data_IF_539897964276
#
_entry.id   IF_539897964276
#
_cell.length_a   1.000
_cell.length_b   1.000
_cell.length_c   1.000
_cell.angle_alpha   90.00
_cell.angle_beta   90.00
_cell.angle_gamma   90.00
#
_symmetry.space_group_name_H-M   'P 1'
#
loop_
_entity.id
_entity.type
_entity.pdbx_description
1 polymer ?
#
# COMPACT_ATOMS: atom_id res chain seq x y z
N UNK A 1 2.79 -4.29 14.85
CA UNK A 1 3.59 -4.69 13.69
C UNK A 1 2.72 -5.27 12.56
N UNK A 2 1.89 -6.30 12.80
CA UNK A 2 1.22 -7.08 11.78
C UNK A 2 0.07 -6.39 11.05
N UNK A 3 0.19 -5.10 10.71
CA UNK A 3 -0.83 -4.37 9.99
C UNK A 3 -0.92 -4.94 8.57
N UNK A 4 -2.07 -5.50 8.15
CA UNK A 4 -2.20 -6.16 6.86
C UNK A 4 -2.36 -5.14 5.74
N UNK A 5 -1.47 -4.13 5.68
CA UNK A 5 -1.53 -3.12 4.69
C UNK A 5 -1.15 -3.70 3.35
N UNK A 6 -2.16 -3.75 2.50
CA UNK A 6 -2.20 -4.53 1.32
C UNK A 6 -2.63 -3.67 0.15
N UNK A 7 -2.59 -4.30 -1.02
CA UNK A 7 -2.78 -3.69 -2.32
C UNK A 7 -2.53 -4.66 -3.47
N UNK A 8 -3.33 -4.50 -4.53
CA UNK A 8 -3.04 -5.05 -5.83
C UNK A 8 -1.87 -4.29 -6.48
N UNK A 9 -1.80 -2.96 -6.33
CA UNK A 9 -0.75 -2.11 -6.88
C UNK A 9 -0.84 -0.72 -6.22
N UNK A 10 -0.08 0.26 -6.72
CA UNK A 10 0.02 1.63 -6.19
C UNK A 10 -1.35 2.29 -6.09
N UNK A 11 -2.13 2.21 -7.16
CA UNK A 11 -3.50 2.66 -7.13
C UNK A 11 -4.22 2.14 -5.90
N UNK A 12 -3.99 0.88 -5.54
CA UNK A 12 -4.81 0.25 -4.55
C UNK A 12 -4.48 0.77 -3.15
N UNK A 13 -3.51 1.69 -3.03
CA UNK A 13 -3.16 2.38 -1.78
C UNK A 13 -2.82 3.83 -1.92
N UNK A 14 -3.04 4.37 -3.08
CA UNK A 14 -3.17 5.81 -3.23
C UNK A 14 -3.78 6.55 -2.02
N UNK A 15 -4.89 6.00 -1.52
CA UNK A 15 -5.68 6.52 -0.43
C UNK A 15 -4.84 6.75 0.83
N UNK A 16 -3.76 5.99 0.97
CA UNK A 16 -2.84 6.09 2.09
C UNK A 16 -2.02 7.39 2.07
N UNK A 17 -1.93 8.08 0.93
CA UNK A 17 -1.27 9.37 0.87
C UNK A 17 -1.20 9.91 -0.55
N UNK A 18 -0.10 9.60 -1.24
CA UNK A 18 0.12 10.00 -2.62
C UNK A 18 -0.22 8.82 -3.53
N UNK A 19 0.80 8.09 -3.99
CA UNK A 19 0.64 6.82 -4.68
C UNK A 19 0.72 5.68 -3.68
N UNK A 20 1.68 5.76 -2.76
CA UNK A 20 2.00 4.70 -1.82
C UNK A 20 2.25 3.40 -2.59
N UNK A 21 3.32 3.43 -3.36
CA UNK A 21 3.72 2.40 -4.28
C UNK A 21 3.97 1.07 -3.58
N UNK A 22 3.66 -0.02 -4.28
CA UNK A 22 3.07 -1.17 -3.64
C UNK A 22 3.72 -2.46 -4.12
N UNK A 23 4.08 -3.33 -3.18
CA UNK A 23 4.62 -4.64 -3.50
C UNK A 23 3.46 -5.50 -3.99
N UNK A 24 3.77 -6.65 -4.61
CA UNK A 24 2.82 -7.60 -5.18
C UNK A 24 1.96 -8.26 -4.09
N UNK A 25 1.08 -7.46 -3.49
CA UNK A 25 0.21 -7.79 -2.39
C UNK A 25 0.21 -6.72 -1.30
N UNK A 26 1.35 -6.05 -1.06
CA UNK A 26 1.66 -5.45 0.24
C UNK A 26 1.99 -3.95 0.14
N UNK A 27 1.18 -3.13 0.82
CA UNK A 27 1.30 -1.68 0.84
C UNK A 27 2.23 -1.26 1.96
N UNK A 28 3.47 -1.75 1.86
CA UNK A 28 4.56 -1.50 2.78
C UNK A 28 5.07 -0.06 2.65
N UNK A 29 4.23 0.91 3.02
CA UNK A 29 4.55 2.33 2.94
C UNK A 29 3.58 3.15 3.77
N UNK A 30 2.27 2.95 3.53
CA UNK A 30 1.13 3.70 4.05
C UNK A 30 1.40 4.51 5.32
N UNK A 31 1.86 3.82 6.37
CA UNK A 31 2.52 4.41 7.52
C UNK A 31 3.31 5.66 7.15
#
# INVERSE_FOLDING_TARGET
>A
TPYPVNCKTDRDCVMCGLGISCKNGYCQGCT
#
